data_IF_033310528566
#
_entry.id   IF_033310528566
#
_cell.length_a   1.000
_cell.length_b   1.000
_cell.length_c   1.000
_cell.angle_alpha   90.00
_cell.angle_beta   90.00
_cell.angle_gamma   90.00
#
_symmetry.space_group_name_H-M   'P 1'
#
loop_
_entity.id
_entity.type
_entity.pdbx_description
1 polymer ?
#
# COMPACT_ATOMS: atom_id res chain seq x y z
N UNK A 1 -10.06 0.16 -6.32
CA UNK A 1 -9.44 -0.46 -4.90
C UNK A 1 -8.45 0.02 -3.98
N UNK A 2 -8.50 0.14 -2.90
CA UNK A 2 -7.33 0.54 -1.97
C UNK A 2 -6.25 1.75 -2.21
N UNK A 3 -6.04 2.27 -2.77
CA UNK A 3 -5.93 3.22 -3.15
C UNK A 3 -3.86 3.73 -2.80
N UNK A 4 -3.69 2.65 -2.75
CA UNK A 4 -1.89 2.33 -2.01
C UNK A 4 -1.43 3.16 -3.03
N UNK A 5 -0.39 4.12 -2.24
CA UNK A 5 0.49 4.80 -3.41
C UNK A 5 -0.17 6.46 -3.04
N UNK A 6 -1.57 5.96 -2.72
CA UNK A 6 -1.97 7.77 -2.28
C UNK A 6 -1.09 8.84 -0.86
N UNK A 7 -0.05 7.67 -0.31
CA UNK A 7 0.45 8.76 0.46
C UNK A 7 1.90 7.89 1.20
N UNK A 8 2.80 7.74 0.42
CA UNK A 8 4.03 6.85 0.79
C UNK A 8 4.74 7.67 1.74
N UNK A 9 4.36 8.63 2.15
CA UNK A 9 5.64 9.34 3.46
C UNK A 9 5.02 9.40 4.60
N UNK A 10 4.03 8.60 4.99
CA UNK A 10 3.11 8.58 6.15
C UNK A 10 3.87 7.43 7.33
N UNK A 11 3.57 7.62 8.63
CA UNK A 11 4.55 6.72 9.54
C UNK A 11 4.25 5.26 9.17
N UNK A 12 3.16 4.73 8.17
CA UNK A 12 2.80 3.21 7.94
C UNK A 12 4.45 2.84 7.46
N UNK A 13 4.95 3.85 6.46
CA UNK A 13 6.03 3.39 5.70
C UNK A 13 7.75 3.75 6.20
N UNK A 14 7.63 4.81 7.21
CA UNK A 14 8.93 5.35 7.72
C UNK A 14 8.79 4.65 8.95
N UNK A 15 7.92 4.34 10.07
CA UNK A 15 9.02 3.94 10.86
C UNK A 15 8.37 2.78 11.24
N UNK A 16 9.63 2.08 12.04
CA UNK A 16 9.96 0.60 12.37
C UNK A 16 8.87 0.66 13.15
N UNK A 17 8.47 -0.58 12.86
CA UNK A 17 6.87 -1.55 14.37
C UNK A 17 7.97 -2.20 15.01
N UNK A 18 7.09 -2.28 16.44
CA UNK A 18 7.88 -2.91 17.51
C UNK A 18 6.59 -3.68 17.97
N UNK A 19 5.58 -3.35 17.53
CA UNK A 19 4.13 -4.43 17.80
C UNK A 19 3.06 -4.89 16.40
N UNK A 20 2.70 -5.80 16.98
CA UNK A 20 1.64 -6.18 15.64
C UNK A 20 1.45 -5.21 14.74
N UNK A 21 1.19 -4.95 13.61
CA UNK A 21 0.88 -3.76 12.28
C UNK A 21 -0.04 -4.10 11.87
N UNK A 22 0.31 -5.60 11.15
CA UNK A 22 -0.84 -6.01 10.01
C UNK A 22 -1.44 -7.29 10.17
N UNK A 23 -2.60 -6.84 10.37
CA UNK A 23 -4.14 -7.83 10.47
C UNK A 23 -3.75 -8.67 11.59
N UNK A 24 -3.12 -7.65 12.75
CA UNK A 24 -2.66 -8.40 14.22
C UNK A 24 -1.45 -9.20 14.30
N UNK A 25 -0.96 -9.83 12.53
CA UNK A 25 0.04 -10.96 12.97
C UNK A 25 1.10 -10.78 13.91
N UNK A 26 1.80 -11.72 14.20
CA UNK A 26 2.85 -11.65 14.90
C UNK A 26 4.27 -10.86 13.95
N UNK A 27 5.41 -9.70 14.10
CA UNK A 27 6.77 -8.71 13.84
C UNK A 27 7.52 -10.66 13.35
N UNK A 28 7.92 -10.32 11.86
CA UNK A 28 8.56 -11.28 11.11
C UNK A 28 10.32 -11.29 12.14
N UNK A 29 11.14 -11.87 11.82
CA UNK A 29 12.42 -12.02 12.33
C UNK A 29 13.20 -11.80 11.09
N UNK A 30 13.68 -10.48 10.76
CA UNK A 30 14.20 -9.96 9.66
C UNK A 30 15.61 -10.90 9.06
N UNK A 31 16.32 -11.56 10.49
CA UNK A 31 17.38 -12.28 9.45
C UNK A 31 16.81 -13.18 8.55
N UNK A 32 15.64 -14.13 8.87
CA UNK A 32 15.00 -15.02 7.85
C UNK A 32 15.21 -14.13 6.67
N UNK A 33 15.32 -13.15 6.31
CA UNK A 33 15.14 -12.48 5.08
C UNK A 33 16.26 -11.68 4.24
N UNK A 34 17.60 -12.54 5.50
CA UNK A 34 18.80 -11.88 5.09
C UNK A 34 19.43 -12.28 3.42
N UNK A 35 19.55 -13.09 2.70
CA UNK A 35 19.49 -13.94 1.63
C UNK A 35 18.61 -13.28 0.60
N UNK A 36 17.77 -12.80 1.00
CA UNK A 36 16.49 -12.42 -0.09
C UNK A 36 16.80 -10.77 -0.21
N UNK A 37 17.15 -10.07 0.95
CA UNK A 37 17.29 -8.74 1.17
C UNK A 37 18.83 -8.59 0.62
N UNK A 38 20.29 -9.17 0.91
CA UNK A 38 21.23 -8.73 0.75
C UNK A 38 21.69 -8.02 -0.34
N UNK A 39 21.99 -7.01 -0.98
CA UNK A 39 22.51 -5.94 -1.64
C UNK A 39 23.92 -6.70 -1.62
N UNK A 40 24.72 -7.09 -0.70
CA UNK A 40 26.30 -7.13 -1.47
C UNK A 40 26.51 -8.37 -1.91
N UNK A 41 25.14 -9.12 -1.96
CA UNK A 41 24.60 -10.80 -2.45
C UNK A 41 23.04 -10.52 -3.04
N UNK A 42 22.95 -10.10 -4.16
CA UNK A 42 21.64 -10.28 -4.71
C UNK A 42 21.40 -11.31 -5.21
N UNK A 43 19.97 -11.91 -4.34
CA UNK A 43 19.37 -13.49 -4.91
C UNK A 43 19.02 -13.21 -6.27
N UNK A 44 19.27 -14.40 -6.70
CA UNK A 44 19.46 -14.76 -8.69
C UNK A 44 17.92 -14.07 -8.71
N UNK A 45 18.24 -13.03 -10.30
CA UNK A 45 16.96 -12.50 -10.94
C UNK A 45 15.76 -13.82 -10.91
N UNK A 46 14.49 -13.75 -11.03
CA UNK A 46 13.74 -14.81 -11.00
C UNK A 46 12.40 -14.05 -11.42
N UNK A 47 11.27 -14.04 -12.33
CA UNK A 47 10.39 -14.16 -12.64
C UNK A 47 9.19 -14.63 -11.75
N UNK A 48 9.16 -13.89 -10.96
CA UNK A 48 7.39 -13.78 -9.85
C UNK A 48 7.62 -15.27 -9.17
N UNK A 49 6.67 -15.89 -8.42
CA UNK A 49 6.23 -16.74 -7.30
C UNK A 49 5.08 -17.69 -7.33
N UNK A 50 5.36 -18.91 -7.17
CA UNK A 50 3.49 -19.27 -7.37
C UNK A 50 3.01 -19.06 -5.76
N UNK A 51 1.90 -18.66 -6.41
CA UNK A 51 0.60 -18.40 -5.37
C UNK A 51 0.39 -19.49 -4.64
N UNK A 52 1.05 -19.88 -3.91
CA UNK A 52 0.74 -21.00 -2.99
C UNK A 52 0.32 -20.79 -1.56
N UNK A 53 -0.26 -21.33 -0.56
CA UNK A 53 -0.70 -20.98 0.65
C UNK A 53 -0.48 -22.51 1.20
N UNK A 54 0.01 -22.30 2.71
CA UNK A 54 -0.64 -23.13 3.54
C UNK A 54 -1.39 -23.68 3.91
N UNK A 55 -2.05 -24.91 5.04
CA UNK A 55 -3.18 -24.61 5.29
C UNK A 55 -3.76 -23.81 6.59
N UNK A 56 -2.61 -23.23 6.87
CA UNK A 56 -2.91 -21.58 7.61
C UNK A 56 -3.38 -20.69 6.90
N UNK A 57 -3.36 -20.74 5.78
CA UNK A 57 -3.64 -19.14 4.99
C UNK A 57 -2.28 -18.89 5.04
N UNK A 58 -1.11 -19.04 5.18
CA UNK A 58 -0.13 -18.02 4.90
C UNK A 58 0.93 -18.77 3.57
N UNK A 59 1.41 -17.85 2.95
CA UNK A 59 1.77 -17.93 1.82
C UNK A 59 3.84 -19.22 1.68
N UNK A 60 3.44 -20.09 0.65
CA UNK A 60 4.33 -20.79 0.75
C UNK A 60 5.53 -20.23 0.71
N UNK A 61 5.64 -19.43 -0.15
CA UNK A 61 7.16 -18.59 -0.72
C UNK A 61 7.33 -17.46 0.48
N UNK A 62 8.90 -17.53 0.78
CA UNK A 62 8.51 -16.07 1.55
C UNK A 62 8.75 -14.92 1.59
N UNK A 63 9.50 -14.89 -0.16
CA UNK A 63 9.07 -14.01 -1.10
C UNK A 63 7.83 -12.88 -1.07
N UNK A 64 6.83 -14.28 -0.13
CA UNK A 64 5.63 -12.86 -0.03
C UNK A 64 5.70 -12.48 1.26
N UNK A 65 6.69 -12.13 1.96
CA UNK A 65 6.66 -11.38 2.96
C UNK A 65 7.49 -10.14 2.94
N UNK A 66 8.52 -9.92 1.85
CA UNK A 66 9.16 -9.55 2.13
C UNK A 66 8.89 -7.56 1.74
N UNK A 67 7.54 -7.29 1.61
CA UNK A 67 6.62 -6.21 1.44
C UNK A 67 6.52 -5.86 2.89
N UNK A 68 6.16 -7.19 3.63
CA UNK A 68 5.80 -6.96 5.21
C UNK A 68 7.42 -6.78 6.30
N UNK A 69 8.05 -7.18 5.97
CA UNK A 69 9.75 -6.64 6.91
C UNK A 69 10.31 -5.87 6.31
N UNK A 70 9.39 -5.17 5.30
CA UNK A 70 10.18 -3.89 4.62
C UNK A 70 9.39 -2.68 5.38
N UNK A 71 8.33 -2.97 5.43
CA UNK A 71 7.19 -2.35 6.25
C UNK A 71 7.53 -2.11 7.81
N UNK A 72 7.61 -3.01 8.44
CA UNK A 72 7.96 -3.46 9.70
C UNK A 72 9.40 -3.17 9.81
N UNK A 73 10.22 -2.55 9.36
CA UNK A 73 11.81 -2.06 9.47
C UNK A 73 11.80 -0.72 9.11
N UNK A 74 10.63 -0.29 8.49
CA UNK A 74 10.67 1.17 7.90
C UNK A 74 11.54 1.57 6.65
N UNK A 75 11.84 0.45 5.89
CA UNK A 75 12.84 0.72 4.99
C UNK A 75 12.25 0.84 3.73
N UNK A 76 11.23 0.50 3.58
CA UNK A 76 10.16 0.12 2.01
C UNK A 76 10.85 1.45 1.09
N UNK A 77 10.94 2.24 1.55
CA UNK A 77 11.42 3.33 0.37
C UNK A 77 12.76 3.34 -0.05
N UNK A 78 13.68 3.33 0.55
CA UNK A 78 14.87 2.54 0.25
C UNK A 78 15.22 1.50 -0.64
N UNK A 79 14.34 0.43 -0.67
CA UNK A 79 13.74 -1.02 -1.66
C UNK A 79 13.37 -0.51 -3.09
N UNK A 80 12.31 0.64 -2.88
CA UNK A 80 11.20 1.19 -4.04
C UNK A 80 12.19 1.74 -4.77
N UNK A 81 13.12 2.82 -4.22
CA UNK A 81 13.69 4.01 -4.67
C UNK A 81 15.70 3.24 -5.23
N UNK A 82 15.66 2.43 -4.71
CA UNK A 82 16.94 1.87 -4.56
C UNK A 82 18.59 2.39 -4.10
N UNK A 83 17.66 3.52 -3.10
CA UNK A 83 18.38 4.40 -2.12
C UNK A 83 18.63 3.91 -1.24
N UNK A 84 19.60 3.69 -0.66
CA UNK A 84 20.00 3.25 0.88
C UNK A 84 19.75 4.51 1.90
N UNK A 85 19.21 4.12 3.19
CA UNK A 85 19.04 5.76 4.17
C UNK A 85 18.19 6.78 3.61
N UNK A 86 17.56 6.72 2.59
CA UNK A 86 16.31 7.16 2.46
C UNK A 86 14.99 7.65 3.25
N UNK A 87 14.99 6.68 3.96
CA UNK A 87 13.51 6.19 4.69
C UNK A 87 14.13 6.62 6.24
N UNK A 88 15.65 6.84 6.01
CA UNK A 88 16.01 7.46 7.37
C UNK A 88 16.09 8.69 7.60
N UNK A 89 16.56 9.38 5.97
CA UNK A 89 16.21 10.74 6.18
C UNK A 89 14.85 11.32 6.29
N UNK A 90 14.25 11.01 5.61
CA UNK A 90 12.95 11.02 5.54
C UNK A 90 12.29 10.77 7.02
N UNK A 91 12.23 10.04 7.70
CA UNK A 91 11.78 9.91 9.24
C UNK A 91 12.24 10.71 10.05
N UNK A 92 12.89 11.46 10.22
CA UNK A 92 13.36 12.71 10.87
C UNK A 92 12.58 14.27 10.76
N UNK A 93 11.79 14.17 9.75
CA UNK A 93 11.54 15.24 9.09
C UNK A 93 9.61 14.97 10.18
N UNK A 94 8.92 16.13 10.45
CA UNK A 94 7.62 15.76 11.05
C UNK A 94 6.66 15.14 10.13
N UNK A 95 6.77 15.89 8.90
CA UNK A 95 5.43 15.89 8.30
C UNK A 95 6.12 15.82 6.67
N UNK A 96 6.90 14.91 6.40
CA UNK A 96 7.46 14.94 4.69
C UNK A 96 6.41 14.82 3.80
N UNK A 97 6.79 15.89 2.67
CA UNK A 97 6.32 15.50 1.41
C UNK A 97 7.10 15.07 0.37
N UNK A 98 6.31 15.16 -0.83
CA UNK A 98 7.03 14.66 -2.32
C UNK A 98 8.26 15.26 -2.64
N UNK A 99 8.12 16.76 -2.14
CA UNK A 99 9.71 17.46 -2.70
C UNK A 99 10.90 17.27 -1.79
N UNK A 100 10.43 16.36 -0.40
CA UNK A 100 11.63 16.26 0.40
C UNK A 100 12.28 15.17 -0.41
N UNK A 101 11.58 13.99 -1.04
CA UNK A 101 11.91 12.95 -1.73
C UNK A 101 13.04 13.61 -2.92
N UNK A 102 14.36 12.63 -2.98
CA UNK A 102 15.16 13.25 -4.39
C UNK A 102 14.52 13.63 -5.35
N UNK A 103 14.63 14.28 -6.34
CA UNK A 103 13.89 14.23 -8.03
C UNK A 103 14.04 12.93 -8.49
N UNK A 104 15.20 12.78 -8.77
CA UNK A 104 15.43 11.37 -9.74
C UNK A 104 14.27 10.66 -9.17
N UNK A 105 13.97 10.19 -7.46
CA UNK A 105 13.31 9.29 -7.55
C UNK A 105 11.05 9.28 -6.81
N UNK A 106 11.53 10.73 -7.26
CA UNK A 106 9.73 11.06 -7.08
C UNK A 106 8.60 10.18 -7.86
N UNK A 107 9.17 9.84 -9.15
CA UNK A 107 8.83 9.48 -10.30
C UNK A 107 8.17 8.15 -10.36
N UNK A 108 8.65 7.42 -9.14
CA UNK A 108 8.41 6.09 -8.39
C UNK A 108 7.27 6.16 -7.39
N UNK A 109 6.94 7.89 -6.88
CA UNK A 109 5.67 7.70 -5.98
C UNK A 109 4.46 8.44 -6.35
N UNK A 110 3.45 6.78 -6.53
CA UNK A 110 2.09 7.40 -7.53
C UNK A 110 1.69 8.30 -7.02
N UNK A 111 1.61 9.50 -5.79
CA UNK A 111 0.75 10.06 -5.69
C UNK A 111 1.70 11.79 -6.32
N UNK A 112 3.15 11.64 -6.85
CA UNK A 112 3.76 12.45 -7.76
C UNK A 112 3.19 12.39 -8.84
N UNK A 113 2.25 11.27 -9.34
CA UNK A 113 2.18 11.25 -10.96
C UNK A 113 0.45 11.96 -11.02
N UNK A 114 0.09 12.44 -10.30
CA UNK A 114 -1.72 12.74 -10.51
C UNK A 114 -1.43 14.23 -10.69
N UNK A 115 -2.47 14.30 -11.67
CA UNK A 115 -2.53 15.80 -12.63
C UNK A 115 -4.15 15.99 -12.98
N UNK A 116 -4.49 16.75 -13.94
CA UNK A 116 -5.71 17.04 -13.85
C UNK A 116 -6.26 16.39 -15.17
N UNK A 117 -5.20 15.79 -15.63
CA UNK A 117 -6.21 14.63 -16.88
C UNK A 117 -5.50 12.76 -15.77
N UNK A 118 -5.63 12.93 -15.18
CA UNK A 118 -5.98 11.69 -14.46
C UNK A 118 -7.23 11.00 -14.56
N UNK A 119 -7.48 9.90 -15.06
CA UNK A 119 -8.88 9.23 -15.25
C UNK A 119 -9.64 9.36 -14.25
N UNK A 120 -10.81 10.02 -14.48
CA UNK A 120 -12.15 10.06 -13.10
C UNK A 120 -12.06 8.91 -12.58
N UNK A 121 -11.88 8.76 -11.37
CA UNK A 121 -11.49 7.48 -10.54
C UNK A 121 -12.45 7.08 -9.06
N UNK A 122 -12.90 5.72 -9.45
CA UNK A 122 -13.62 5.39 -7.74
C UNK A 122 -13.09 4.27 -7.06
N UNK A 123 -12.96 4.28 -5.76
CA UNK A 123 -12.37 3.89 -5.28
C UNK A 123 -13.06 3.28 -3.78
N UNK A 124 -12.82 1.89 -3.57
CA UNK A 124 -13.86 0.88 -2.15
C UNK A 124 -12.32 0.84 -1.46
N UNK A 125 -12.33 0.96 -0.08
CA UNK A 125 -11.87 0.77 0.84
C UNK A 125 -11.99 0.49 2.68
N UNK A 126 -11.92 -0.68 3.26
CA UNK A 126 -12.35 -0.82 4.20
C UNK A 126 -11.50 0.14 5.29
N UNK A 127 -12.17 0.70 6.24
CA UNK A 127 -11.90 1.69 7.71
C UNK A 127 -10.74 1.02 8.20
N UNK A 128 -10.61 -0.21 8.84
CA UNK A 128 -9.44 -0.90 9.26
C UNK A 128 -8.72 -1.68 8.61
N UNK A 129 -8.35 -1.32 7.65
CA UNK A 129 -7.25 -1.55 6.37
C UNK A 129 -5.72 -1.64 7.42
N UNK A 130 -5.23 -2.46 7.55
CA UNK A 130 -4.38 -2.55 8.66
C UNK A 130 -3.04 -2.73 7.84
N UNK A 131 -2.88 -2.75 6.71
CA UNK A 131 -1.80 -3.50 5.49
C UNK A 131 -2.03 -2.35 4.40
N UNK A 132 -2.92 -1.12 4.12
CA UNK A 132 -3.07 -0.26 3.48
C UNK A 132 -3.88 0.49 3.84
N UNK A 133 -3.40 1.49 4.53
CA UNK A 133 -4.01 2.63 5.48
C UNK A 133 -5.12 2.93 4.47
N UNK A 134 -6.79 3.49 4.55
CA UNK A 134 -7.68 3.98 4.43
C UNK A 134 -6.93 5.34 4.13
N UNK A 135 -6.06 6.56 5.22
CA UNK A 135 -5.43 7.26 4.96
C UNK A 135 -5.26 7.64 3.48
N UNK A 136 -4.60 6.64 2.83
CA UNK A 136 -4.26 6.81 1.35
C UNK A 136 -4.98 6.92 0.42
N UNK A 137 -6.45 6.29 0.49
CA UNK A 137 -7.42 6.68 -0.21
C UNK A 137 -7.96 7.52 -0.06
N UNK A 138 -7.97 7.94 0.79
CA UNK A 138 -8.88 9.67 1.24
C UNK A 138 -7.53 10.67 1.03
N UNK A 139 -6.29 10.59 0.98
CA UNK A 139 -5.24 11.18 0.72
C UNK A 139 -5.38 11.21 -1.02
N UNK A 140 -5.57 10.82 -1.60
CA UNK A 140 -5.62 10.23 -3.25
C UNK A 140 -6.65 10.64 -3.49
N UNK A 141 -8.08 11.00 -2.85
CA UNK A 141 -9.23 11.28 -3.14
C UNK A 141 -9.01 12.80 -3.46
N UNK A 142 -8.76 13.33 -1.95
CA UNK A 142 -8.18 14.82 -2.05
C UNK A 142 -7.49 15.72 -2.83
N UNK A 143 -6.56 14.99 -3.43
CA UNK A 143 -5.76 15.26 -4.54
C UNK A 143 -6.45 15.36 -6.20
N UNK A 144 -6.97 14.52 -6.20
CA UNK A 144 -7.81 14.20 -7.21
C UNK A 144 -8.97 15.46 -6.99
N UNK A 145 -9.63 15.66 -6.21
CA UNK A 145 -10.32 16.71 -6.25
C UNK A 145 -9.73 17.97 -6.24
N UNK A 146 -8.57 18.95 -5.58
CA UNK A 146 -7.96 19.48 -5.87
C UNK A 146 -7.34 20.08 -7.26
N UNK A 147 -7.06 18.61 -8.26
CA UNK A 147 -6.93 18.44 -9.35
C UNK A 147 -8.23 18.75 -10.77
N UNK A 148 -9.73 19.08 -9.72
CA UNK A 148 -10.64 18.42 -10.37
C UNK A 148 -11.02 17.50 -11.47
N UNK A 149 -10.07 16.68 -10.93
CA UNK A 149 -10.71 15.45 -11.19
C UNK A 149 -11.45 14.64 -10.34
N UNK A 150 -13.27 14.14 -11.22
CA UNK A 150 -14.07 13.33 -10.41
C UNK A 150 -13.69 12.11 -9.81
N UNK A 151 -13.17 11.98 -8.38
CA UNK A 151 -12.79 11.00 -7.71
C UNK A 151 -14.33 10.22 -6.61
N UNK A 152 -14.45 9.08 -6.32
CA UNK A 152 -15.51 9.17 -5.32
C UNK A 152 -14.48 7.51 -4.32
N UNK A 153 -14.83 8.16 -3.10
CA UNK A 153 -14.05 7.23 -2.30
C UNK A 153 -15.66 6.57 -1.47
N UNK A 154 -15.62 5.20 -1.49
CA UNK A 154 -17.00 4.47 -0.79
C UNK A 154 -15.87 3.85 0.49
N UNK A 155 -16.16 4.61 1.44
CA UNK A 155 -15.37 3.85 2.75
C UNK A 155 -16.77 2.64 3.39
N UNK A 156 -16.08 1.12 3.52
CA UNK A 156 -16.42 0.43 3.77
C UNK A 156 -16.25 -0.28 5.25
N UNK A 157 -17.20 0.24 6.08
CA UNK A 157 -17.43 0.15 7.52
C UNK A 157 -16.58 -1.19 8.49
N UNK A 158 -16.07 -1.16 8.94
CA UNK A 158 -15.34 -2.42 9.90
C UNK A 158 -14.37 -3.27 9.43
N UNK A 159 -14.70 -2.96 7.72
CA UNK A 159 -13.31 -4.07 7.16
C UNK A 159 -11.88 -3.73 6.83
N UNK A 160 -11.69 -4.45 6.88
CA UNK A 160 -9.99 -4.88 6.77
C UNK A 160 -9.20 -5.08 5.25
N UNK A 161 -8.12 -4.94 5.09
CA UNK A 161 -7.30 -5.23 3.80
C UNK A 161 -8.44 -6.50 3.52
N UNK A 162 -8.21 -6.71 1.95
CA UNK A 162 -8.70 -7.89 1.22
C UNK A 162 -10.34 -8.24 1.89
N UNK A 163 -10.84 -7.51 2.28
CA UNK A 163 -12.49 -7.92 3.08
C UNK A 163 -13.33 -8.48 1.80
N UNK A 164 -12.41 -8.02 -0.26
CA UNK A 164 -13.69 -8.74 -0.80
C UNK A 164 -13.09 -10.50 -1.03
N UNK A 165 -12.11 -10.88 -0.48
CA UNK A 165 -11.77 -11.75 -0.42
C UNK A 165 -11.84 -12.81 0.92
N UNK A 166 -12.80 -12.50 1.64
CA UNK A 166 -13.65 -12.88 2.87
C UNK A 166 -14.81 -13.68 3.07
N UNK A 167 -14.71 -14.99 3.25
CA UNK A 167 -16.04 -15.59 2.74
C UNK A 167 -17.03 -15.16 4.16
N UNK A 168 -18.52 -15.06 3.48
CA UNK A 168 -19.37 -14.40 4.25
C UNK A 168 -19.62 -13.04 4.29
N UNK A 169 -18.99 -12.18 3.10
CA UNK A 169 -18.99 -10.75 2.66
C UNK A 169 -19.81 -10.70 1.21
N UNK A 170 -20.47 -11.76 0.73
CA UNK A 170 -21.55 -11.87 -0.55
C UNK A 170 -22.33 -10.57 -0.28
N UNK A 171 -23.03 -9.92 0.82
CA UNK A 171 -23.63 -8.79 1.06
C UNK A 171 -23.29 -7.73 0.95
N UNK A 172 -21.98 -7.30 1.38
CA UNK A 172 -20.97 -6.28 1.43
C UNK A 172 -20.48 -5.89 0.06
N UNK A 173 -19.93 -7.12 -0.82
CA UNK A 173 -19.35 -7.10 -1.88
C UNK A 173 -20.33 -6.70 -3.22
N UNK A 174 -21.74 -6.76 -2.59
CA UNK A 174 -22.37 -6.61 -3.84
C UNK A 174 -22.93 -4.90 -3.12
N UNK A 175 -23.32 -4.56 -2.16
CA UNK A 175 -22.78 -3.04 -1.79
C UNK A 175 -21.79 -2.30 -2.54
N UNK A 176 -20.23 -2.28 -2.83
CA UNK A 176 -19.33 -2.22 -3.17
C UNK A 176 -19.86 -2.09 -4.94
N UNK A 177 -20.37 -3.42 -5.55
CA UNK A 177 -20.70 -3.46 -7.06
C UNK A 177 -21.91 -2.21 -7.24
N UNK A 178 -22.90 -2.21 -6.49
CA UNK A 178 -23.90 -1.11 -6.79
C UNK A 178 -23.59 0.25 -6.70
N UNK A 179 -22.40 0.70 -6.06
CA UNK A 179 -21.62 1.73 -5.61
C UNK A 179 -21.11 1.97 -6.84
N UNK A 180 -20.13 0.81 -7.91
CA UNK A 180 -19.36 0.70 -8.61
C UNK A 180 -20.50 1.03 -10.09
N UNK A 181 -21.39 0.14 -9.95
CA UNK A 181 -22.03 0.67 -11.27
C UNK A 181 -22.74 1.63 -11.49
N UNK A 182 -23.30 2.17 -10.67
CA UNK A 182 -23.98 3.14 -10.48
C UNK A 182 -23.25 4.72 -10.61
N UNK A 183 -21.71 5.06 -10.28
CA UNK A 183 -21.06 5.59 -10.62
C UNK A 183 -20.44 5.30 -12.29
N UNK A 184 -20.17 4.39 -12.53
CA UNK A 184 -19.82 3.98 -14.19
C UNK A 184 -21.10 4.76 -14.62
N UNK A 185 -22.63 4.32 -14.58
CA UNK A 185 -23.60 4.95 -15.51
C UNK A 185 -23.90 6.71 -15.21
N UNK A 186 -23.43 7.39 -14.48
CA UNK A 186 -23.35 8.90 -13.99
C UNK A 186 -22.57 9.13 -15.00
N UNK A 187 -21.64 8.26 -16.17
CA UNK A 187 -20.39 8.65 -16.64
C UNK A 187 -20.88 8.92 -17.95
N UNK A 188 -21.54 7.86 -18.69
CA UNK A 188 -22.06 7.60 -19.90
C UNK A 188 -22.95 8.27 -20.18
#
# INVERSE_FOLDING_TARGET
MYGMGGDFLTSHYLQRKTEPFFRGRPLLDPAQFDALLSIAHPPPVTNGSVLEYGRNGIPSSPRMFITRVLLQEGTFLDYLTGEHGLSERLRVLDRPIINDVPQQHQGLFPEAGLNSSFPPTCLAHGTEDSAVLIGESRAMRDRLHNLNVSCKLFEVKGAEHSFDYQDGHEELLEQVFQVLSRWLEQRN
#
